data_IF_310967092053
#
_entry.id   IF_310967092053
#
_cell.length_a   1.000
_cell.length_b   1.000
_cell.length_c   1.000
_cell.angle_alpha   90.00
_cell.angle_beta   90.00
_cell.angle_gamma   90.00
#
_symmetry.space_group_name_H-M   'P 1'
#
loop_
_entity.id
_entity.type
_entity.pdbx_description
1 polymer ?
#
# COMPACT_ATOMS: atom_id res chain seq x y z
N UNK A 1 -11.41 -7.21 0.54
CA UNK A 1 -10.01 -6.58 0.46
C UNK A 1 -10.40 -5.50 0.02
N UNK A 2 -10.25 -4.33 1.01
CA UNK A 2 -9.83 -2.97 1.28
C UNK A 2 -8.56 -2.74 0.79
N UNK A 3 -8.70 -1.77 -0.41
CA UNK A 3 -7.44 -0.88 -1.06
C UNK A 3 -6.68 -0.50 -0.32
N UNK A 4 -6.89 -0.23 1.20
CA UNK A 4 -6.46 0.47 2.38
C UNK A 4 -5.25 -0.51 2.92
N UNK A 5 -5.68 -1.11 3.23
CA UNK A 5 -4.48 -2.46 3.86
C UNK A 5 -5.61 -3.88 3.69
N UNK A 6 -4.48 -4.63 3.42
CA UNK A 6 -5.12 -6.18 3.83
C UNK A 6 -5.33 -6.74 4.71
N UNK A 7 -4.16 -6.22 6.00
CA UNK A 7 -4.30 -7.00 7.01
C UNK A 7 -5.29 -6.70 8.04
N UNK A 8 -6.30 -5.75 7.60
CA UNK A 8 -7.87 -5.42 8.15
C UNK A 8 -8.04 -7.15 8.62
N UNK A 9 -8.53 -7.73 7.43
CA UNK A 9 -8.52 -8.96 7.41
C UNK A 9 -8.42 -9.78 8.85
N UNK A 10 -6.99 -9.53 9.64
CA UNK A 10 -6.42 -9.92 11.01
C UNK A 10 -7.50 -9.99 11.69
N UNK A 11 -8.03 -8.81 11.60
CA UNK A 11 -9.40 -8.88 12.89
C UNK A 11 -10.26 -9.51 12.90
N UNK A 12 -10.74 -10.47 11.89
CA UNK A 12 -11.80 -11.33 11.99
C UNK A 12 -10.68 -13.10 11.85
N UNK A 13 -9.72 -13.15 11.26
CA UNK A 13 -8.92 -14.64 11.28
C UNK A 13 -7.97 -14.36 12.51
N UNK A 14 -8.11 -13.69 13.54
CA UNK A 14 -6.96 -14.13 14.37
C UNK A 14 -7.12 -15.07 15.12
N UNK A 15 -8.18 -15.88 15.43
CA UNK A 15 -8.83 -16.89 15.82
C UNK A 15 -8.73 -18.23 14.83
N UNK A 16 -8.54 -17.73 14.04
CA UNK A 16 -8.44 -18.85 13.37
C UNK A 16 -6.52 -18.75 11.88
N UNK A 17 -6.01 -19.26 12.84
CA UNK A 17 -4.71 -19.40 12.67
C UNK A 17 -4.29 -19.99 11.17
N UNK A 18 -4.69 -21.39 11.05
CA UNK A 18 -4.76 -22.09 9.49
C UNK A 18 -5.21 -21.30 8.41
N UNK A 19 -6.50 -20.35 8.56
CA UNK A 19 -7.01 -19.75 8.00
C UNK A 19 -6.35 -18.42 7.44
N UNK A 20 -5.42 -18.26 8.61
CA UNK A 20 -4.78 -17.08 8.31
C UNK A 20 -3.54 -17.01 7.49
N UNK A 21 -3.28 -18.20 7.68
CA UNK A 21 -1.77 -18.75 6.85
C UNK A 21 -2.31 -18.37 5.51
N UNK A 22 -2.99 -19.50 5.35
CA UNK A 22 -3.78 -19.84 3.81
C UNK A 22 -4.04 -18.41 3.51
N UNK A 23 -4.82 -17.28 3.96
CA UNK A 23 -4.79 -15.56 3.76
C UNK A 23 -3.02 -14.92 3.04
N UNK A 24 -2.81 -15.34 4.17
CA UNK A 24 -1.47 -14.77 3.90
C UNK A 24 -0.48 -14.58 2.43
N UNK A 25 -0.72 -16.12 2.39
CA UNK A 25 -0.40 -16.79 1.62
C UNK A 25 -0.37 -16.38 -0.19
N UNK A 26 -2.09 -16.38 -0.20
CA UNK A 26 -2.45 -15.89 -1.58
C UNK A 26 -3.27 -14.20 -1.86
N UNK A 27 -3.36 -13.34 -0.60
CA UNK A 27 -3.94 -12.37 -0.29
C UNK A 27 -2.98 -11.50 -0.15
N UNK A 28 -2.21 -11.23 0.74
CA UNK A 28 -0.85 -11.01 0.76
C UNK A 28 -0.63 -9.61 -0.71
N UNK A 29 -0.37 -8.71 -0.68
CA UNK A 29 0.54 -7.82 -1.71
C UNK A 29 1.82 -8.31 -2.02
N UNK A 30 2.01 -8.87 -3.37
CA UNK A 30 3.88 -8.99 -3.43
C UNK A 30 4.38 -7.66 -3.05
N UNK A 31 5.42 -8.03 -2.60
CA UNK A 31 6.61 -6.70 -2.12
C UNK A 31 7.05 -6.68 -4.31
N UNK A 32 7.33 -5.15 -3.82
CA UNK A 32 7.81 -4.89 -5.16
C UNK A 32 8.82 -4.19 -5.20
N UNK A 33 9.96 -4.25 -6.25
CA UNK A 33 11.45 -3.51 -5.55
C UNK A 33 10.87 -2.28 -6.22
N UNK A 34 10.21 -1.97 -7.86
CA UNK A 34 10.22 -1.20 -8.50
C UNK A 34 8.33 -0.70 -8.94
N UNK A 35 7.87 0.49 -9.61
CA UNK A 35 6.82 0.61 -10.00
C UNK A 35 6.03 1.47 -8.68
N UNK A 36 4.77 2.30 -10.02
CA UNK A 36 4.53 3.21 -9.00
C UNK A 36 3.70 3.27 -7.79
N UNK A 37 3.20 1.71 -7.96
CA UNK A 37 2.42 1.90 -6.17
C UNK A 37 3.68 1.52 -5.47
N UNK A 38 4.76 1.48 -5.37
CA UNK A 38 5.37 1.90 -3.98
C UNK A 38 6.00 3.14 -3.81
N UNK A 39 5.30 4.21 -4.82
CA UNK A 39 5.51 5.49 -4.97
C UNK A 39 4.35 6.25 -3.99
N UNK A 40 4.18 6.58 -2.97
CA UNK A 40 3.00 6.73 -2.23
C UNK A 40 2.90 8.42 -1.85
N UNK A 41 2.04 9.70 -2.04
CA UNK A 41 2.42 10.77 -1.72
C UNK A 41 2.32 10.80 -0.53
N UNK A 42 3.11 11.29 0.59
CA UNK A 42 2.81 11.52 1.70
C UNK A 42 1.92 12.26 2.28
N UNK A 43 1.23 13.39 1.65
CA UNK A 43 0.20 14.24 1.60
C UNK A 43 -1.17 13.89 1.45
N UNK A 44 -1.56 13.34 0.23
CA UNK A 44 -2.74 13.03 0.18
C UNK A 44 -2.79 11.15 -0.62
N UNK A 45 -1.93 10.45 -0.11
CA UNK A 45 -1.67 9.02 -0.42
C UNK A 45 -1.60 8.56 -1.73
N UNK A 46 -1.77 9.41 -3.18
CA UNK A 46 -1.79 9.45 -4.11
C UNK A 46 -0.41 8.37 -4.94
N UNK A 47 -0.56 7.70 -5.86
CA UNK A 47 0.21 6.58 -6.51
C UNK A 47 0.87 7.57 -7.63
N UNK A 48 -0.21 7.70 -8.43
CA UNK A 48 0.08 8.69 -9.51
C UNK A 48 0.93 10.26 -9.25
N UNK A 49 1.53 10.42 -10.71
CA UNK A 49 2.35 11.86 -10.71
C UNK A 49 3.23 11.86 -9.56
N UNK A 50 3.92 11.12 -9.17
CA UNK A 50 4.65 11.60 -8.18
C UNK A 50 5.78 12.18 -8.77
N UNK A 51 6.63 13.36 -7.67
CA UNK A 51 7.77 13.63 -8.36
C UNK A 51 8.79 13.06 -7.32
N UNK A 52 9.24 11.99 -8.16
CA UNK A 52 10.58 11.33 -7.55
C UNK A 52 12.30 12.28 -7.66
N UNK A 53 12.24 13.16 -7.92
CA UNK A 53 13.33 13.99 -7.64
C UNK A 53 13.61 14.63 -6.51
N UNK A 54 14.45 14.45 -6.36
CA UNK A 54 15.21 15.29 -5.32
C UNK A 54 14.38 14.32 -3.06
N UNK A 55 13.85 13.07 -3.64
CA UNK A 55 13.48 12.49 -2.20
C UNK A 55 12.20 12.76 -1.74
N UNK A 56 11.55 13.81 -2.53
CA UNK A 56 10.41 14.73 -1.86
C UNK A 56 9.04 13.87 -1.43
N UNK A 57 8.97 12.60 -1.81
CA UNK A 57 7.90 11.84 -2.32
C UNK A 57 6.13 12.61 -2.19
N UNK A 58 6.21 13.15 -3.22
CA UNK A 58 5.01 14.13 -3.15
C UNK A 58 4.47 13.78 -4.61
N UNK A 59 2.90 14.25 -5.27
CA UNK A 59 2.07 13.54 -5.95
C UNK A 59 2.52 15.35 -6.93
N UNK A 60 2.25 16.19 -7.76
CA UNK A 60 2.38 16.98 -8.59
C UNK A 60 1.20 17.98 -8.29
N UNK A 61 -0.41 17.75 -7.43
CA UNK A 61 -0.72 18.57 -7.02
C UNK A 61 -1.02 19.41 -5.73
N UNK A 62 0.33 18.39 -4.66
CA UNK A 62 0.41 18.19 -3.72
C UNK A 62 1.91 19.38 -3.52
N UNK A 63 2.40 19.24 -4.76
CA UNK A 63 3.08 20.26 -4.63
C UNK A 63 3.40 21.46 -5.16
N UNK A 64 1.80 21.69 -6.00
CA UNK A 64 1.96 22.84 -6.02
C UNK A 64 1.09 23.92 -5.31
N UNK A 65 0.47 22.88 -4.24
CA UNK A 65 -0.71 24.03 -3.02
C UNK A 65 0.80 23.96 -1.66
#
# INVERSE_FOLDING_TARGET
MTYSDFRKAFAQLKNKPVIWKKYLKFNKPKERSCGYNRLRCKRCGRARAHINKYGLHLCRHCFRE
#
